data_IF_171803266315
#
_entry.id   IF_171803266315
#
_cell.length_a   1.000
_cell.length_b   1.000
_cell.length_c   1.000
_cell.angle_alpha   90.00
_cell.angle_beta   90.00
_cell.angle_gamma   90.00
#
_symmetry.space_group_name_H-M   'P 1'
#
loop_
_entity.id
_entity.type
_entity.pdbx_description
1 polymer ?
#
# COMPACT_ATOMS: atom_id res chain seq x y z
N UNK A 1 23.62 33.74 -40.43
CA UNK A 1 22.73 32.74 -40.71
C UNK A 1 22.09 32.41 -41.70
N UNK A 2 22.75 30.67 -41.91
CA UNK A 2 22.31 30.23 -43.68
C UNK A 2 20.60 30.07 -43.27
N UNK A 3 19.76 29.89 -44.16
CA UNK A 3 18.38 29.76 -44.28
C UNK A 3 18.29 28.40 -45.16
N UNK A 4 17.70 27.55 -45.03
CA UNK A 4 17.76 26.50 -45.75
C UNK A 4 16.40 26.63 -46.12
N UNK A 5 16.13 27.23 -47.79
CA UNK A 5 14.55 27.32 -47.88
C UNK A 5 13.91 25.93 -49.09
N UNK A 6 13.76 25.00 -48.58
CA UNK A 6 13.32 23.94 -49.75
C UNK A 6 11.95 23.52 -49.10
N UNK A 7 11.16 22.93 -50.07
CA UNK A 7 9.74 22.54 -49.87
C UNK A 7 9.57 20.77 -49.57
N UNK A 8 11.11 19.95 -49.72
CA UNK A 8 11.28 19.02 -48.88
C UNK A 8 12.60 18.36 -48.87
N UNK A 9 12.80 18.00 -47.24
CA UNK A 9 14.02 17.20 -47.15
C UNK A 9 13.92 15.49 -47.46
N UNK A 10 14.76 15.23 -47.71
CA UNK A 10 15.33 13.70 -47.79
C UNK A 10 16.48 13.53 -47.90
N UNK A 11 16.73 12.61 -46.95
CA UNK A 11 17.82 11.56 -46.59
C UNK A 11 18.14 10.16 -48.07
N UNK A 12 19.45 10.34 -47.93
CA UNK A 12 19.51 9.40 -49.42
C UNK A 12 19.80 8.11 -48.85
N UNK A 13 19.91 7.93 -47.45
CA UNK A 13 20.19 6.35 -47.15
C UNK A 13 18.55 5.82 -46.24
N UNK A 14 17.27 6.56 -46.19
CA UNK A 14 16.75 5.88 -45.68
C UNK A 14 15.94 6.46 -43.97
N UNK A 15 17.39 6.99 -43.64
CA UNK A 15 17.20 7.20 -42.06
C UNK A 15 16.52 8.55 -42.00
N UNK A 16 15.92 8.92 -40.64
CA UNK A 16 15.28 9.78 -40.01
C UNK A 16 16.43 11.12 -39.98
N UNK A 17 16.30 12.04 -40.43
CA UNK A 17 16.43 13.73 -39.75
C UNK A 17 16.87 13.91 -38.93
N UNK A 18 17.67 13.91 -38.31
CA UNK A 18 18.38 14.19 -36.99
C UNK A 18 18.30 15.86 -36.60
N UNK A 19 17.42 16.21 -35.84
CA UNK A 19 16.98 17.92 -35.12
C UNK A 19 17.79 17.79 -34.04
N UNK A 20 19.28 18.52 -33.87
CA UNK A 20 20.03 18.49 -32.70
C UNK A 20 18.86 19.98 -31.84
N UNK A 21 18.51 20.67 -32.48
CA UNK A 21 17.51 21.25 -31.65
C UNK A 21 15.79 20.94 -31.32
N UNK A 22 15.36 22.12 -31.04
CA UNK A 22 13.53 21.71 -30.76
C UNK A 22 13.25 22.01 -32.20
N UNK A 23 12.49 21.41 -32.81
CA UNK A 23 11.61 21.57 -33.86
C UNK A 23 10.26 22.18 -33.63
N UNK A 24 10.50 23.97 -34.11
CA UNK A 24 9.34 24.64 -34.09
C UNK A 24 8.15 24.69 -35.08
N UNK A 25 7.44 23.62 -34.51
CA UNK A 25 5.84 23.77 -35.37
C UNK A 25 5.40 25.26 -35.40
N UNK A 26 4.81 25.53 -36.76
CA UNK A 26 4.04 26.17 -37.55
C UNK A 26 2.51 26.69 -36.53
N UNK A 27 2.96 27.72 -36.31
CA UNK A 27 1.14 27.65 -35.10
C UNK A 27 -0.35 28.20 -36.01
N UNK A 28 -1.31 27.74 -35.14
CA UNK A 28 -2.32 27.88 -35.91
C UNK A 28 -3.28 28.28 -35.10
N UNK A 29 -4.49 28.96 -35.08
CA UNK A 29 -5.82 28.50 -34.26
C UNK A 29 -6.74 27.52 -34.42
N UNK A 30 -7.11 27.23 -33.56
CA UNK A 30 -8.41 25.76 -34.32
C UNK A 30 -8.97 26.62 -35.49
N UNK A 31 -9.40 27.88 -35.94
CA UNK A 31 -9.87 28.35 -36.88
C UNK A 31 -9.27 28.12 -37.97
N UNK A 32 -8.00 28.44 -37.91
CA UNK A 32 -7.21 28.37 -38.84
C UNK A 32 -6.45 27.47 -39.25
N UNK A 33 -6.56 26.27 -38.15
CA UNK A 33 -6.37 24.70 -38.67
C UNK A 33 -7.32 24.67 -39.30
N UNK A 34 -8.62 24.63 -39.11
CA UNK A 34 -9.87 23.62 -40.31
C UNK A 34 -9.95 24.46 -41.18
N UNK A 35 -9.32 25.24 -41.82
CA UNK A 35 -9.48 25.99 -43.12
C UNK A 35 -7.72 25.30 -44.14
N UNK A 36 -6.99 24.26 -43.22
CA UNK A 36 -5.71 23.88 -43.69
C UNK A 36 -6.08 22.92 -45.05
N UNK A 37 -6.08 22.41 -46.14
CA UNK A 37 -5.62 22.05 -46.78
C UNK A 37 -4.79 20.61 -46.38
N UNK A 38 -5.43 20.02 -45.09
CA UNK A 38 -4.28 19.19 -44.62
C UNK A 38 -3.77 17.58 -45.53
N UNK A 39 -2.45 17.28 -45.44
CA UNK A 39 -2.95 15.26 -45.74
C UNK A 39 -2.01 14.57 -44.53
N UNK A 40 -2.42 13.08 -44.48
CA UNK A 40 -2.22 12.67 -43.24
C UNK A 40 -0.24 12.60 -43.05
N UNK A 41 -0.10 12.65 -41.49
CA UNK A 41 1.26 13.30 -41.18
C UNK A 41 1.42 14.65 -40.92
N UNK A 42 0.63 15.56 -41.49
CA UNK A 42 1.06 16.96 -41.27
C UNK A 42 0.71 17.61 -39.70
N UNK A 43 1.63 18.08 -39.22
CA UNK A 43 1.96 18.90 -37.97
C UNK A 43 1.82 19.98 -37.63
N UNK A 44 0.91 20.42 -36.43
CA UNK A 44 0.51 21.88 -35.99
C UNK A 44 1.32 21.91 -34.83
N UNK A 45 1.51 23.43 -34.04
CA UNK A 45 0.72 23.78 -32.65
C UNK A 45 -0.57 24.22 -33.34
N UNK A 46 -1.15 24.27 -32.43
CA UNK A 46 -2.45 24.46 -32.11
C UNK A 46 -3.20 25.90 -30.87
N UNK A 47 -2.79 27.04 -31.49
CA UNK A 47 -2.72 28.32 -29.96
C UNK A 47 -4.13 28.60 -29.32
N UNK A 48 -5.06 27.90 -30.31
CA UNK A 48 -6.19 28.00 -28.77
C UNK A 48 -6.48 26.50 -27.66
N UNK A 49 -6.00 25.61 -28.13
CA UNK A 49 -5.85 24.51 -27.15
C UNK A 49 -4.12 24.15 -26.42
N UNK A 50 -3.19 25.07 -27.40
CA UNK A 50 -2.07 25.14 -26.46
C UNK A 50 -1.16 23.70 -26.82
N UNK A 51 -1.59 22.69 -27.83
CA UNK A 51 -1.57 21.74 -27.92
C UNK A 51 -0.48 21.45 -29.60
N UNK A 52 0.08 21.01 -29.64
CA UNK A 52 0.40 20.20 -31.02
C UNK A 52 -0.55 18.88 -31.33
N UNK A 53 0.03 19.00 -32.66
CA UNK A 53 -1.61 18.09 -33.13
C UNK A 53 -1.21 17.49 -34.66
N UNK A 54 -1.69 16.26 -35.16
CA UNK A 54 -1.02 16.08 -36.15
C UNK A 54 -2.43 15.25 -37.01
N UNK A 55 -2.35 15.54 -38.12
CA UNK A 55 -3.44 14.94 -39.29
C UNK A 55 -3.60 13.71 -39.34
N UNK A 56 -4.36 12.85 -39.41
CA UNK A 56 -4.54 11.63 -39.68
C UNK A 56 -4.92 11.05 -40.98
N UNK A 57 -5.46 12.00 -41.69
CA UNK A 57 -6.08 12.15 -42.72
C UNK A 57 -7.40 12.84 -43.43
N UNK A 58 -8.58 12.21 -42.12
CA UNK A 58 -9.54 12.23 -41.52
C UNK A 58 -10.00 12.98 -40.37
N UNK A 59 -9.25 13.53 -39.43
CA UNK A 59 -9.25 14.68 -38.01
C UNK A 59 -7.61 14.81 -37.98
N UNK A 60 -7.93 16.18 -37.19
CA UNK A 60 -6.67 16.34 -36.52
C UNK A 60 -6.53 15.90 -35.18
N UNK A 61 -5.52 15.80 -34.42
CA UNK A 61 -5.47 14.88 -32.99
C UNK A 61 -4.18 15.45 -32.25
N UNK A 62 -4.47 15.47 -31.25
CA UNK A 62 -3.28 15.92 -30.20
C UNK A 62 -2.15 15.12 -30.57
N UNK A 63 -1.13 15.39 -30.68
CA UNK A 63 0.53 14.47 -30.23
C UNK A 63 0.76 14.56 -29.34
N UNK A 64 0.38 13.60 -28.43
CA UNK A 64 1.01 12.97 -27.20
C UNK A 64 0.00 13.80 -26.06
N UNK A 65 -1.18 13.37 -25.99
CA UNK A 65 -2.10 14.05 -25.33
C UNK A 65 -2.94 13.18 -24.98
N UNK A 66 -2.64 11.70 -23.93
CA UNK A 66 -2.94 11.54 -22.76
C UNK A 66 -3.04 12.43 -21.53
N UNK A 67 -3.95 13.59 -21.59
CA UNK A 67 -3.90 14.58 -20.36
C UNK A 67 -3.48 13.49 -18.97
N UNK A 68 -2.59 13.67 -19.02
CA UNK A 68 -1.71 13.36 -17.71
C UNK A 68 -0.73 13.84 -16.33
N UNK A 69 -1.36 13.92 -15.75
CA UNK A 69 -1.04 14.33 -13.89
C UNK A 69 -0.56 13.54 -13.00
N UNK A 70 0.01 14.33 -12.17
CA UNK A 70 1.15 13.82 -11.31
C UNK A 70 -0.12 13.32 -10.35
N UNK A 71 0.10 11.86 -10.00
CA UNK A 71 -0.87 11.44 -9.00
C UNK A 71 -0.27 10.91 -7.96
N UNK A 72 -0.31 11.16 -6.41
CA UNK A 72 0.35 10.60 -5.42
C UNK A 72 -0.70 9.94 -5.08
N UNK A 73 -0.10 7.95 -4.58
CA UNK A 73 -1.28 7.28 -3.73
C UNK A 73 -0.58 6.77 -2.58
N UNK A 74 -0.94 6.06 -1.70
CA UNK A 74 -0.90 5.46 -0.35
C UNK A 74 -1.73 4.14 -0.91
N UNK A 75 -1.52 3.34 -0.81
CA UNK A 75 -1.73 1.94 -0.89
C UNK A 75 -1.25 0.79 0.25
N UNK A 76 -2.28 1.00 0.86
CA UNK A 76 -2.35 -0.24 2.94
C UNK A 76 -3.23 -1.59 2.31
N UNK A 77 -2.53 -2.53 2.18
CA UNK A 77 -3.99 -3.33 2.38
C UNK A 77 -3.81 -3.81 4.16
N UNK A 78 -5.15 -4.72 3.72
CA UNK A 78 -6.08 -5.79 5.56
C UNK A 78 -4.18 -6.28 5.84
N UNK A 79 -4.34 -5.84 7.33
CA UNK A 79 -3.19 -6.96 8.18
C UNK A 79 -3.41 -8.47 8.75
N UNK A 80 -2.86 -9.36 8.76
CA UNK A 80 -3.01 -10.64 9.93
C UNK A 80 -3.37 -10.00 10.50
N UNK A 81 -4.21 -11.31 11.44
CA UNK A 81 -4.20 -11.48 13.19
C UNK A 81 -3.40 -12.44 13.50
N UNK A 82 -3.42 -12.07 15.15
CA UNK A 82 -2.52 -12.06 16.03
C UNK A 82 -2.74 -13.91 16.51
N UNK A 83 -1.50 -14.36 16.74
CA UNK A 83 -2.21 -15.91 17.47
C UNK A 83 -2.65 -16.37 18.91
N UNK A 84 -3.24 -17.20 19.42
CA UNK A 84 -3.72 -17.83 20.04
C UNK A 84 -2.24 -17.62 21.45
N UNK A 85 -3.09 -17.48 22.53
CA UNK A 85 -2.47 -17.91 23.60
C UNK A 85 -3.00 -18.98 24.56
N UNK A 86 -2.25 -19.48 25.43
CA UNK A 86 -3.26 -20.51 26.20
C UNK A 86 -2.24 -21.35 27.41
N UNK A 87 -2.95 -22.72 27.62
CA UNK A 87 -2.18 -23.24 28.24
C UNK A 87 -1.21 -24.75 27.70
N UNK A 88 -0.55 -25.41 27.94
CA UNK A 88 0.73 -25.79 27.46
C UNK A 88 1.77 -24.86 26.88
N UNK A 89 2.05 -23.46 27.70
CA UNK A 89 2.46 -22.68 27.37
C UNK A 89 2.94 -21.82 26.30
N UNK A 90 1.56 -21.88 25.01
CA UNK A 90 1.57 -21.07 24.25
C UNK A 90 1.49 -19.48 24.27
N UNK A 91 2.19 -19.06 23.11
CA UNK A 91 2.41 -17.31 23.42
C UNK A 91 2.09 -16.77 22.32
N UNK A 92 1.02 -16.09 22.02
CA UNK A 92 0.54 -15.82 20.68
C UNK A 92 1.28 -14.95 19.79
N UNK A 93 2.30 -15.40 18.58
CA UNK A 93 2.87 -14.43 17.95
C UNK A 93 1.92 -13.02 17.22
N UNK A 94 2.23 -11.94 17.19
CA UNK A 94 1.57 -11.21 16.42
C UNK A 94 1.18 -10.84 14.99
N UNK A 95 0.58 -10.04 14.58
CA UNK A 95 0.18 -10.66 13.32
C UNK A 95 0.85 -9.63 12.45
N UNK A 96 1.48 -10.02 11.11
CA UNK A 96 1.73 -9.50 10.66
C UNK A 96 1.24 -7.54 9.73
N UNK A 97 1.68 -6.64 9.41
CA UNK A 97 1.15 -5.60 8.39
C UNK A 97 0.60 -6.09 7.20
N UNK A 98 -0.29 -5.03 6.86
CA UNK A 98 -0.54 -5.28 5.37
C UNK A 98 0.73 -4.46 4.74
N UNK A 99 0.92 -4.94 3.69
CA UNK A 99 1.90 -4.08 2.37
C UNK A 99 1.77 -2.81 2.29
N UNK A 100 2.49 -2.19 1.89
CA UNK A 100 2.44 -0.79 1.64
C UNK A 100 3.32 -0.45 0.08
N UNK A 101 2.61 0.51 -0.42
CA UNK A 101 3.03 0.89 -1.75
C UNK A 101 2.63 2.32 -1.35
N UNK A 102 3.77 3.16 -2.05
CA UNK A 102 3.72 4.55 -1.94
C UNK A 102 4.41 5.36 -3.18
N UNK A 103 3.31 6.17 -3.63
CA UNK A 103 4.48 7.09 -5.21
C UNK A 103 4.34 8.73 -4.16
N UNK A 104 4.14 8.97 -2.98
CA UNK A 104 4.26 10.44 -2.44
C UNK A 104 6.01 10.81 -2.43
N UNK A 105 6.28 11.63 -2.94
CA UNK A 105 7.15 12.65 -3.26
C UNK A 105 8.08 12.85 -2.48
N UNK A 106 9.71 12.16 -1.90
CA UNK A 106 10.00 12.36 -1.29
C UNK A 106 9.93 11.34 0.42
N UNK A 107 8.62 10.59 0.13
CA UNK A 107 8.81 9.79 1.25
C UNK A 107 9.34 8.31 0.83
N UNK A 108 8.77 7.14 1.77
CA UNK A 108 9.59 6.25 1.51
C UNK A 108 7.95 4.99 1.13
N UNK A 109 8.02 4.25 0.53
CA UNK A 109 7.18 2.68 0.22
C UNK A 109 7.96 2.15 1.14
N UNK A 110 7.30 0.63 1.39
CA UNK A 110 7.87 -0.38 1.83
C UNK A 110 8.87 -1.15 1.73
N UNK A 111 9.71 -1.39 3.09
CA UNK A 111 11.12 -2.05 2.90
C UNK A 111 12.24 -1.12 3.07
N UNK A 112 11.46 0.50 3.09
CA UNK A 112 12.06 1.73 3.03
C UNK A 112 12.88 2.37 1.75
N UNK A 113 11.94 1.90 0.45
CA UNK A 113 12.51 2.00 -0.46
C UNK A 113 11.93 3.28 -0.91
N UNK A 114 12.60 4.13 -1.80
CA UNK A 114 11.90 5.21 -2.39
C UNK A 114 10.95 5.10 -3.07
N UNK A 115 10.02 6.29 -3.08
CA UNK A 115 8.26 5.80 -3.41
C UNK A 115 8.92 6.54 -5.04
N UNK A 116 8.14 6.26 -5.73
CA UNK A 116 8.33 6.42 -7.49
C UNK A 116 7.25 7.08 -7.74
N UNK A 117 7.41 8.54 -8.68
CA UNK A 117 6.23 9.35 -8.80
C UNK A 117 5.25 8.36 -9.90
N UNK A 118 4.28 8.96 -9.58
CA UNK A 118 3.15 8.52 -10.67
C UNK A 118 2.22 9.17 -11.40
N UNK A 119 2.54 9.08 -12.72
CA UNK A 119 1.30 10.02 -13.49
C UNK A 119 0.06 9.48 -14.59
N UNK A 120 -0.96 9.63 -13.17
CA UNK A 120 -2.18 9.12 -14.39
C UNK A 120 -2.76 9.96 -15.14
N UNK A 121 -4.13 9.12 -15.46
CA UNK A 121 -4.40 9.91 -17.33
C UNK A 121 -5.90 10.15 -16.80
N UNK A 122 -6.59 11.14 -17.43
CA UNK A 122 -7.12 11.56 -17.51
C UNK A 122 -8.28 10.85 -18.46
N UNK A 123 -9.60 10.65 -18.16
CA UNK A 123 -10.44 9.87 -18.92
C UNK A 123 -10.31 8.18 -19.23
N UNK A 124 -9.60 7.87 -18.25
CA UNK A 124 -9.00 6.56 -18.00
C UNK A 124 -9.53 5.60 -16.78
N UNK A 125 -10.23 4.52 -16.59
CA UNK A 125 -10.69 4.22 -15.57
C UNK A 125 -9.90 3.42 -14.56
N UNK A 126 -9.83 3.27 -13.26
CA UNK A 126 -9.01 2.95 -12.15
C UNK A 126 -9.78 1.87 -11.76
N UNK A 127 -9.26 1.00 -11.40
CA UNK A 127 -9.67 0.22 -10.19
C UNK A 127 -9.27 0.25 -9.24
N UNK A 128 -10.12 0.45 -7.65
CA UNK A 128 -9.81 0.76 -6.37
C UNK A 128 -10.74 -0.82 -5.68
N UNK A 129 -9.53 -1.28 -4.79
CA UNK A 129 -10.19 -2.18 -3.77
C UNK A 129 -9.06 -1.76 -2.39
N UNK A 130 -10.09 -1.99 -1.25
CA UNK A 130 -9.78 -2.02 0.02
C UNK A 130 -9.85 -3.00 0.86
N UNK A 131 -8.82 -3.98 1.16
CA UNK A 131 -8.42 -4.88 1.69
C UNK A 131 -9.04 -4.96 3.49
N UNK A 132 -9.60 -5.84 3.99
CA UNK A 132 -9.89 -6.10 4.69
C UNK A 132 -8.93 -6.84 6.33
N UNK A 133 -9.64 -6.35 7.25
CA UNK A 133 -8.01 -7.10 8.21
C UNK A 133 -8.46 -8.54 8.18
N UNK A 134 -7.35 -9.72 8.88
CA UNK A 134 -7.95 -10.76 8.94
C UNK A 134 -8.04 -11.32 10.38
N UNK A 135 -9.39 -11.74 11.04
CA UNK A 135 -9.49 -12.25 12.16
C UNK A 135 -8.16 -12.69 13.30
N UNK A 136 -8.62 -12.21 14.48
CA UNK A 136 -7.40 -12.91 15.50
C UNK A 136 -7.66 -14.44 15.36
N UNK A 137 -6.98 -14.97 16.08
CA UNK A 137 -7.44 -16.64 16.59
C UNK A 137 -8.06 -16.91 16.99
N UNK A 138 -8.80 -17.64 17.15
CA UNK A 138 -10.11 -17.69 18.00
C UNK A 138 -9.66 -18.24 19.45
N UNK A 139 -10.00 -18.43 20.95
CA UNK A 139 -9.37 -19.28 22.17
C UNK A 139 -9.09 -20.22 22.20
N UNK A 140 -8.48 -20.84 21.45
CA UNK A 140 -7.74 -22.46 21.24
C UNK A 140 -6.49 -22.34 20.55
N UNK A 141 -5.69 -22.83 21.40
CA UNK A 141 -4.05 -23.32 20.66
C UNK A 141 -4.13 -23.89 19.84
N UNK A 142 -5.02 -24.40 18.96
CA UNK A 142 -5.35 -24.95 17.75
C UNK A 142 -6.29 -24.21 16.67
N UNK A 143 -6.07 -23.07 16.88
CA UNK A 143 -6.66 -21.97 16.08
C UNK A 143 -5.91 -20.89 15.34
N UNK A 144 -5.63 -20.95 14.81
CA UNK A 144 -4.93 -19.75 13.89
C UNK A 144 -5.19 -18.37 13.78
N UNK A 145 -4.82 -17.43 13.79
CA UNK A 145 -4.98 -16.45 13.18
C UNK A 145 -5.62 -16.06 11.53
N UNK A 146 -5.76 -15.06 11.08
CA UNK A 146 -6.29 -15.30 9.27
C UNK A 146 -5.51 -14.15 8.82
N UNK A 147 -4.82 -14.36 7.44
CA UNK A 147 -4.53 -12.76 6.37
C UNK A 147 -5.26 -12.52 6.40
N UNK A 148 -4.83 -10.55 6.39
CA UNK A 148 -5.53 -9.79 5.57
C UNK A 148 -5.67 -10.12 4.15
N UNK A 149 -6.53 -9.02 3.68
CA UNK A 149 -6.43 -8.99 1.91
C UNK A 149 -6.08 -8.18 1.49
N UNK A 150 -5.80 -8.19 0.50
CA UNK A 150 -4.73 -6.90 -0.74
C UNK A 150 -6.01 -6.02 -1.25
N UNK A 151 -5.09 -4.42 -1.00
CA UNK A 151 -5.67 -3.46 -1.26
C UNK A 151 -5.32 -3.11 -3.02
N UNK A 152 -5.69 -2.18 -4.22
CA UNK A 152 -5.24 -2.22 -4.77
C UNK A 152 -5.70 -0.92 -5.51
N UNK A 153 -4.83 -0.46 -6.33
CA UNK A 153 -5.19 1.11 -7.44
C UNK A 153 -4.10 0.74 -8.69
N UNK A 154 -5.70 1.02 -9.69
CA UNK A 154 -4.58 0.34 -10.87
C UNK A 154 -4.04 -1.09 -11.02
N UNK A 155 -2.90 -0.76 -11.33
CA UNK A 155 -1.86 -2.36 -11.37
C UNK A 155 -1.50 -2.45 -10.44
N UNK A 156 -1.21 -1.74 -8.81
CA UNK A 156 -0.51 -1.29 -7.96
C UNK A 156 -1.33 -2.43 -7.06
N UNK A 157 -0.50 -3.55 -6.67
CA UNK A 157 -1.65 -4.46 -5.80
C UNK A 157 -0.37 -4.43 -4.23
N UNK A 158 -1.26 -3.79 -3.07
CA UNK A 158 -0.62 -4.43 -1.63
C UNK A 158 -0.73 -5.48 -1.53
N UNK A 159 -0.38 -6.48 -1.04
CA UNK A 159 -0.46 -8.03 -0.22
C UNK A 159 -0.71 -7.99 1.12
N UNK A 160 -2.03 -8.24 1.46
CA UNK A 160 -2.19 -8.51 2.67
C UNK A 160 -1.05 -9.36 3.44
N UNK A 161 -1.47 -8.54 4.94
CA UNK A 161 -0.40 -9.33 6.09
C UNK A 161 -0.47 -10.25 6.61
N UNK A 162 0.30 -11.48 6.85
CA UNK A 162 0.41 -12.54 7.35
C UNK A 162 -0.25 -13.21 8.65
N UNK A 163 -0.58 -13.83 9.21
CA UNK A 163 -1.37 -13.95 10.10
C UNK A 163 -0.02 -15.07 10.78
N UNK A 164 -0.48 -14.76 12.44
CA UNK A 164 0.56 -15.43 13.43
C UNK A 164 -0.53 -17.01 13.40
N UNK A 165 0.41 -17.81 13.32
CA UNK A 165 -0.41 -19.38 13.38
C UNK A 165 -0.60 -19.80 14.88
N UNK A 166 -1.31 -20.87 15.00
CA UNK A 166 -1.54 -21.81 16.28
C UNK A 166 -0.20 -22.09 16.55
N UNK A 167 -0.48 -22.86 18.17
CA UNK A 167 0.54 -24.01 18.25
C UNK A 167 1.38 -24.76 17.52
N UNK A 168 2.44 -24.85 17.18
CA UNK A 168 2.72 -25.92 16.68
C UNK A 168 2.88 -25.66 15.02
N UNK A 169 2.31 -24.40 14.57
CA UNK A 169 1.85 -24.15 13.13
C UNK A 169 3.35 -23.23 12.83
N UNK A 170 3.11 -22.71 11.46
CA UNK A 170 3.92 -22.17 10.89
C UNK A 170 3.23 -20.87 10.34
N UNK A 171 3.86 -19.31 10.99
CA UNK A 171 3.43 -17.95 10.53
C UNK A 171 3.25 -17.99 9.12
N UNK A 172 1.74 -17.25 8.65
CA UNK A 172 2.38 -17.25 7.32
C UNK A 172 3.06 -15.64 6.43
N UNK A 173 2.97 -16.16 5.59
CA UNK A 173 3.77 -15.12 4.57
C UNK A 173 2.71 -14.12 4.39
N UNK A 174 3.01 -12.85 4.03
CA UNK A 174 1.85 -12.21 3.62
C UNK A 174 2.71 -10.68 2.82
N UNK A 175 2.23 -9.46 2.83
CA UNK A 175 2.78 -8.09 2.76
C UNK A 175 3.72 -7.74 3.57
N UNK A 176 3.56 -7.97 5.30
CA UNK A 176 4.77 -8.78 5.84
C UNK A 176 4.22 -9.87 6.67
N UNK A 177 5.24 -10.22 7.23
CA UNK A 177 4.85 -12.01 7.87
C UNK A 177 4.20 -11.62 9.07
N UNK A 178 3.70 -12.70 9.55
CA UNK A 178 3.08 -12.93 11.02
C UNK A 178 4.49 -13.62 11.40
N UNK A 179 4.33 -13.13 13.25
CA UNK A 179 5.59 -13.07 13.91
C UNK A 179 5.07 -14.91 14.60
N UNK A 180 6.48 -15.47 15.20
CA UNK A 180 5.92 -17.03 15.61
C UNK A 180 5.34 -16.90 16.66
N UNK A 181 4.86 -18.00 17.24
CA UNK A 181 3.52 -18.16 18.16
C UNK A 181 4.73 -19.03 18.61
N UNK A 182 4.99 -18.45 20.08
CA UNK A 182 5.67 -19.59 21.04
C UNK A 182 5.37 -20.66 22.03
N UNK A 183 6.25 -21.49 22.42
CA UNK A 183 6.03 -22.70 23.01
C UNK A 183 7.59 -23.44 23.50
N UNK A 184 7.42 -23.57 24.77
CA UNK A 184 8.73 -24.17 25.44
C UNK A 184 8.97 -25.15 25.13
N UNK A 185 7.77 -26.16 24.24
CA UNK A 185 8.08 -27.69 24.08
C UNK A 185 8.31 -28.20 22.69
N UNK A 186 8.63 -27.03 22.01
CA UNK A 186 9.24 -27.68 20.44
C UNK A 186 9.36 -26.04 19.46
N UNK A 187 10.71 -26.30 18.95
CA UNK A 187 11.40 -25.30 19.00
C UNK A 187 11.62 -24.99 17.33
N UNK A 188 10.38 -25.47 16.34
CA UNK A 188 10.88 -25.93 15.41
C UNK A 188 9.39 -24.55 13.81
N UNK A 189 8.88 -23.95 14.46
CA UNK A 189 8.24 -23.42 14.45
C UNK A 189 8.59 -22.26 13.33
N UNK A 190 8.42 -21.50 12.21
CA UNK A 190 9.03 -20.17 11.51
C UNK A 190 7.92 -18.87 11.70
N UNK A 191 8.61 -18.18 11.59
CA UNK A 191 7.69 -16.95 11.51
C UNK A 191 6.94 -16.77 9.99
N UNK A 192 6.51 -15.93 9.78
CA UNK A 192 6.05 -15.50 8.58
C UNK A 192 7.13 -14.52 7.84
N UNK A 193 7.33 -14.77 6.19
CA UNK A 193 8.27 -13.79 5.58
C UNK A 193 7.50 -12.61 4.42
N UNK A 194 7.65 -11.99 4.90
CA UNK A 194 7.77 -10.37 4.08
C UNK A 194 7.54 -10.52 2.71
N UNK A 195 6.60 -9.41 1.80
CA UNK A 195 6.64 -9.04 0.32
C UNK A 195 7.86 -8.98 0.47
N UNK A 196 8.77 -8.78 -0.47
CA UNK A 196 9.92 -8.03 -1.19
C UNK A 196 9.05 -6.65 -1.85
N UNK A 197 9.92 -5.07 -1.15
CA UNK A 197 9.35 -3.99 -1.71
C UNK A 197 7.91 -3.62 -0.85
N UNK A 198 7.08 -4.36 -0.12
CA UNK A 198 6.16 -4.10 0.58
C UNK A 198 5.62 -3.78 1.95
N UNK A 199 6.91 -5.30 2.82
CA UNK A 199 7.11 -5.05 3.92
C UNK A 199 8.23 -5.94 4.73
N UNK A 200 8.33 -6.61 6.04
CA UNK A 200 9.45 -7.34 6.25
C UNK A 200 8.70 -8.41 7.12
N UNK A 201 9.89 -9.40 7.20
CA UNK A 201 9.29 -10.76 8.18
C UNK A 201 8.70 -10.08 9.47
N UNK A 202 8.16 -11.38 9.81
CA UNK A 202 7.49 -11.55 11.43
C UNK A 202 9.32 -11.75 12.29
N UNK A 203 8.61 -11.59 13.80
CA UNK A 203 9.73 -11.72 14.59
C UNK A 203 10.02 -13.43 14.81
N UNK A 204 11.18 -13.99 15.12
CA UNK A 204 11.25 -15.26 15.73
C UNK A 204 10.77 -15.41 17.30
N UNK A 205 10.32 -16.57 17.83
CA UNK A 205 10.09 -16.88 19.02
C UNK A 205 11.69 -17.21 19.70
N UNK A 206 11.94 -17.13 20.48
CA UNK A 206 12.89 -17.42 21.90
C UNK A 206 11.75 -17.92 22.96
N UNK A 207 11.57 -19.36 23.11
CA UNK A 207 11.13 -20.75 24.18
C UNK A 207 9.92 -19.88 24.96
N UNK A 208 9.66 -18.87 25.12
CA UNK A 208 8.90 -18.42 26.28
C UNK A 208 7.99 -17.00 26.12
N UNK A 209 8.00 -16.49 24.73
CA UNK A 209 7.26 -15.26 24.35
C UNK A 209 6.56 -15.46 23.01
N UNK A 210 5.90 -14.61 22.69
CA UNK A 210 5.60 -14.89 21.20
C UNK A 210 6.21 -13.79 20.10
N UNK A 211 6.90 -13.47 19.14
CA UNK A 211 7.35 -13.15 18.16
C UNK A 211 6.33 -11.61 17.97
N UNK A 212 6.84 -10.57 17.64
CA UNK A 212 6.67 -9.57 17.06
C UNK A 212 5.85 -9.75 15.56
N UNK A 213 4.72 -8.87 14.99
CA UNK A 213 4.35 -8.81 13.27
C UNK A 213 5.53 -8.62 12.73
N UNK A 214 5.90 -8.69 11.34
CA UNK A 214 6.55 -7.54 10.68
C UNK A 214 5.80 -6.54 10.27
N UNK A 215 6.53 -5.51 10.07
CA UNK A 215 6.01 -3.93 9.40
C UNK A 215 6.48 -3.61 8.07
N UNK A 216 5.76 -2.42 7.51
CA UNK A 216 6.24 -2.23 6.35
C UNK A 216 7.55 -1.36 6.18
N UNK A 217 8.13 -0.88 7.75
CA UNK A 217 9.67 -0.26 8.21
C UNK A 217 10.19 -0.99 8.49
N UNK A 218 9.97 -2.06 8.99
CA UNK A 218 10.93 -2.81 10.09
C UNK A 218 10.00 -4.33 9.75
N UNK A 219 11.48 -4.95 10.42
CA UNK A 219 11.53 -6.14 10.99
C UNK A 219 10.42 -6.59 11.90
N UNK A 220 9.62 -7.45 12.54
CA UNK A 220 9.23 -7.90 14.16
C UNK A 220 10.05 -8.32 14.53
N UNK A 221 10.28 -7.61 16.37
CA UNK A 221 11.40 -8.59 16.96
C UNK A 221 10.96 -9.62 17.59
N UNK A 222 12.44 -10.62 17.36
CA UNK A 222 12.15 -11.61 18.34
C UNK A 222 12.06 -11.25 19.55
N UNK A 223 11.77 -12.55 20.68
CA UNK A 223 11.89 -12.32 22.11
C UNK A 223 12.56 -13.08 22.94
N UNK A 224 13.45 -13.12 23.73
CA UNK A 224 13.72 -13.66 24.82
C UNK A 224 13.31 -13.89 26.24
N UNK A 225 12.54 -12.57 26.93
CA UNK A 225 12.21 -12.08 27.98
C UNK A 225 11.14 -11.54 27.71
N UNK A 226 10.38 -10.64 27.14
CA UNK A 226 9.22 -9.91 26.55
C UNK A 226 8.80 -10.64 25.60
N UNK A 227 7.36 -10.10 24.95
CA UNK A 227 6.99 -10.15 23.72
C UNK A 227 7.51 -9.52 23.06
N UNK A 228 7.54 -9.73 21.46
CA UNK A 228 8.54 -9.38 20.88
C UNK A 228 7.53 -7.88 20.33
N UNK A 229 8.25 -6.74 20.08
CA UNK A 229 7.59 -5.88 19.51
C UNK A 229 6.94 -6.11 18.25
N UNK A 230 6.10 -5.32 17.96
CA UNK A 230 5.66 -5.61 15.86
C UNK A 230 6.97 -4.44 15.15
N UNK A 231 6.98 -4.86 13.91
CA UNK A 231 7.87 -4.13 13.15
C UNK A 231 7.41 -2.69 13.03
N UNK A 232 8.55 -1.85 12.89
CA UNK A 232 7.86 -0.68 12.79
C UNK A 232 7.28 -0.02 11.10
N UNK A 233 5.88 0.33 11.51
CA UNK A 233 5.51 0.97 9.94
C UNK A 233 6.26 2.44 9.28
N UNK A 234 5.67 2.60 8.19
CA UNK A 234 6.26 3.39 7.16
C UNK A 234 5.01 5.17 7.01
N UNK A 235 5.75 6.13 6.99
CA UNK A 235 5.24 6.88 7.46
C UNK A 235 4.92 8.09 6.67
N UNK A 236 3.30 8.42 6.43
CA UNK A 236 3.41 8.96 5.08
C UNK A 236 2.04 10.40 5.61
N UNK A 237 2.65 11.81 5.16
CA UNK A 237 2.11 12.89 4.70
C UNK A 237 0.86 13.15 3.72
N UNK A 238 0.53 11.93 3.02
CA UNK A 238 -0.43 12.24 1.55
C UNK A 238 -1.64 12.81 2.11
N UNK A 239 -2.19 13.19 3.40
CA UNK A 239 -3.18 13.68 3.94
C UNK A 239 -3.49 14.65 4.97
N UNK A 240 -1.81 15.87 4.03
CA UNK A 240 -1.13 16.83 4.70
C UNK A 240 -1.20 16.31 6.79
N UNK A 241 -1.35 15.69 7.26
CA UNK A 241 -0.65 14.94 8.07
C UNK A 241 0.20 13.97 8.86
N UNK A 242 1.19 14.13 9.25
CA UNK A 242 1.88 12.60 9.64
C UNK A 242 1.64 11.34 10.39
N UNK A 243 1.53 10.55 9.69
CA UNK A 243 0.68 9.51 9.86
C UNK A 243 1.63 8.42 9.81
N UNK A 244 1.71 7.34 10.44
CA UNK A 244 1.99 5.96 10.58
C UNK A 244 1.33 4.79 10.01
N UNK A 245 1.21 4.22 8.70
CA UNK A 245 0.63 3.05 8.28
C UNK A 245 1.63 1.62 8.69
N UNK A 246 0.96 0.70 8.54
CA UNK A 246 1.38 -0.91 8.55
C UNK A 246 2.81 -1.52 9.48
N UNK A 247 1.99 -0.86 10.83
CA UNK A 247 3.25 -1.40 11.74
C UNK A 247 2.52 -2.40 12.19
N UNK A 248 3.57 -3.60 12.47
CA UNK A 248 3.05 -4.96 13.48
C UNK A 248 2.90 -5.10 14.55
N UNK A 249 2.22 -6.04 14.62
CA UNK A 249 1.48 -6.80 16.00
C UNK A 249 2.65 -6.55 17.09
N UNK A 250 2.14 -6.57 18.27
CA UNK A 250 2.89 -7.12 19.31
C UNK A 250 2.62 -8.77 19.62
N UNK A 251 3.71 -9.57 20.17
CA UNK A 251 3.95 -11.05 20.42
C UNK A 251 2.96 -11.05 22.14
N UNK A 252 2.93 -12.18 22.21
CA UNK A 252 2.17 -12.60 23.85
C UNK A 252 3.07 -12.61 24.68
N UNK A 253 3.02 -12.54 26.10
CA UNK A 253 4.46 -13.02 26.78
C UNK A 253 3.28 -13.43 28.35
N UNK A 254 4.11 -14.10 29.58
CA UNK A 254 3.54 -14.65 30.75
C UNK A 254 3.52 -13.48 31.78
N UNK A 255 2.81 -13.72 32.27
CA UNK A 255 2.03 -12.56 33.68
C UNK A 255 3.32 -12.23 34.96
N UNK A 256 4.45 -11.83 33.80
CA UNK A 256 5.22 -11.19 34.76
C UNK A 256 6.24 -10.24 34.19
N UNK A 257 5.82 -10.08 32.93
CA UNK A 257 6.52 -9.12 31.69
C UNK A 257 5.40 -8.18 31.09
N UNK A 258 6.27 -7.56 30.27
CA UNK A 258 5.29 -6.83 29.10
C UNK A 258 4.97 -7.41 27.78
N UNK A 259 3.80 -7.60 27.04
CA UNK A 259 3.79 -8.02 25.91
C UNK A 259 4.22 -7.04 25.28
N UNK A 260 4.50 -7.42 24.00
CA UNK A 260 5.10 -6.54 22.87
C UNK A 260 4.36 -5.82 22.72
N UNK A 261 4.64 -4.39 21.70
CA UNK A 261 3.90 -3.24 21.67
C UNK A 261 3.41 -3.43 20.19
N UNK A 262 2.63 -3.28 19.71
CA UNK A 262 2.05 -2.90 18.49
C UNK A 262 2.67 -1.57 18.19
N UNK A 263 3.09 -1.34 16.63
CA UNK A 263 3.51 -0.55 15.73
C UNK A 263 2.93 0.29 14.85
N UNK A 264 2.66 1.64 14.65
CA UNK A 264 2.57 2.34 13.45
C UNK A 264 0.44 2.14 13.33
N UNK A 265 0.04 1.52 14.44
CA UNK A 265 -1.88 1.01 14.01
C UNK A 265 -1.47 -0.50 14.16
N UNK A 266 -0.63 -1.13 15.09
CA UNK A 266 -0.21 -2.67 14.93
C UNK A 266 -1.18 -2.92 16.70
N UNK A 267 -2.17 -3.58 16.97
CA UNK A 267 -2.51 -3.99 18.39
C UNK A 267 -1.33 -4.93 19.23
N UNK A 268 -0.84 -4.48 20.52
CA UNK A 268 -0.76 -4.87 21.45
C UNK A 268 -0.76 -6.43 21.90
N UNK A 269 0.35 -7.39 21.98
CA UNK A 269 0.47 -8.44 22.76
C UNK A 269 0.04 -8.34 23.95
N UNK A 270 -0.33 -9.57 24.89
CA UNK A 270 -1.11 -9.77 25.99
C UNK A 270 -0.03 -9.83 26.59
N UNK A 271 -0.17 -9.39 27.92
CA UNK A 271 0.84 -9.71 29.15
C UNK A 271 0.43 -10.89 30.28
N UNK A 272 -0.12 -11.60 30.00
CA UNK A 272 -1.25 -12.37 31.09
C UNK A 272 -1.86 -12.92 30.29
N UNK A 273 -2.94 -13.38 31.50
CA UNK A 273 -4.16 -13.38 31.30
C UNK A 273 -5.05 -12.54 30.60
N UNK A 274 -5.11 -12.91 28.87
CA UNK A 274 -5.81 -12.04 28.35
C UNK A 274 -5.94 -11.92 26.28
N UNK A 275 -6.98 -11.34 25.87
CA UNK A 275 -6.76 -11.47 24.46
C UNK A 275 -5.65 -10.39 24.27
N UNK A 276 -4.91 -10.48 22.69
CA UNK A 276 -4.75 -9.42 22.57
C UNK A 276 -5.26 -8.16 21.59
N UNK A 277 -5.11 -7.23 21.06
CA UNK A 277 -5.69 -6.29 21.20
C UNK A 277 -5.54 -5.90 19.52
N UNK A 278 -6.56 -5.57 18.81
CA UNK A 278 -6.87 -5.49 17.39
C UNK A 278 -6.00 -4.47 17.14
N UNK A 279 -5.68 -4.40 15.91
CA UNK A 279 -4.81 -3.33 15.00
C UNK A 279 -5.59 -2.34 14.52
N UNK A 280 -5.74 -1.07 14.45
CA UNK A 280 -6.28 -0.09 13.83
C UNK A 280 -6.66 -0.34 12.28
N UNK A 281 -7.94 0.22 12.81
CA UNK A 281 -8.88 0.24 11.17
C UNK A 281 -8.10 1.43 10.28
N UNK A 282 -8.03 1.06 8.81
CA UNK A 282 -7.58 1.88 7.83
C UNK A 282 -6.41 2.29 8.26
N UNK A 283 -5.01 1.52 8.53
CA UNK A 283 -3.90 1.84 9.07
C UNK A 283 -3.21 0.33 8.68
N UNK A 284 -3.66 -0.51 8.29
CA UNK A 284 -3.47 -1.81 7.76
C UNK A 284 -2.36 -2.11 8.81
N UNK A 285 -2.67 -1.99 10.42
CA UNK A 285 -2.09 -2.52 11.48
C UNK A 285 -2.21 -3.98 11.54
N UNK A 286 -0.68 -5.14 12.32
CA UNK A 286 -0.94 -6.03 12.48
C UNK A 286 -1.89 -6.60 14.16
N UNK A 287 -2.92 -7.52 14.30
CA UNK A 287 -3.24 -8.10 15.75
C UNK A 287 -2.51 -8.55 16.69
N UNK A 288 -2.36 -7.92 17.64
CA UNK A 288 -1.66 -8.77 18.60
C UNK A 288 -2.14 -9.90 19.46
N UNK A 289 -1.18 -10.92 19.91
CA UNK A 289 -0.50 -12.27 20.50
C UNK A 289 -1.65 -12.11 21.61
N UNK A 290 -2.50 -13.48 21.59
CA UNK A 290 -3.07 -13.38 22.52
C UNK A 290 -2.10 -14.26 23.61
N UNK A 291 -2.39 -13.74 25.29
CA UNK A 291 -1.42 -14.39 26.46
C UNK A 291 -1.90 -15.37 27.04
N UNK A 292 -1.05 -16.11 28.00
CA UNK A 292 -1.58 -17.15 28.92
C UNK A 292 -1.73 -16.85 30.01
N UNK A 293 -2.76 -17.70 30.88
CA UNK A 293 -3.05 -17.75 32.62
C UNK A 293 -2.21 -18.63 32.43
N UNK A 294 -1.01 -18.99 33.78
CA UNK A 294 -0.37 -20.08 34.07
C UNK A 294 -1.51 -20.21 35.43
N UNK A 295 -2.14 -19.76 35.92
CA UNK A 295 -2.88 -20.09 37.54
C UNK A 295 -4.48 -21.20 37.21
N UNK A 296 -4.58 -21.63 35.46
CA UNK A 296 -5.55 -22.11 34.64
C UNK A 296 -5.37 -23.21 34.08
N UNK A 297 -5.15 -24.29 34.18
CA UNK A 297 -4.84 -25.31 33.23
C UNK A 297 -6.03 -25.48 32.00
N UNK A 298 -7.01 -24.40 31.60
CA UNK A 298 -8.08 -24.21 30.73
C UNK A 298 -8.06 -22.48 30.36
N UNK A 299 -7.24 -21.72 30.87
CA UNK A 299 -7.14 -20.32 30.27
C UNK A 299 -6.54 -20.06 28.65
N UNK A 300 -7.46 -20.31 27.73
CA UNK A 300 -6.87 -19.93 26.26
C UNK A 300 -7.56 -18.66 25.74
N UNK A 301 -6.61 -17.93 25.19
CA UNK A 301 -6.90 -16.32 24.96
C UNK A 301 -6.79 -16.25 23.73
N UNK A 302 -7.78 -15.43 22.74
CA UNK A 302 -7.81 -14.78 21.44
C UNK A 302 -6.86 -13.97 20.88
N UNK A 303 -5.85 -13.98 19.83
CA UNK A 303 -5.56 -13.10 18.76
C UNK A 303 -6.81 -11.90 18.78
N UNK A 304 -5.87 -10.51 18.51
CA UNK A 304 -6.50 -9.77 18.16
C UNK A 304 -6.34 -9.37 16.36
N UNK A 305 -7.71 -9.00 16.10
CA UNK A 305 -7.86 -9.23 14.71
C UNK A 305 -6.48 -8.05 13.88
N UNK A 306 -6.11 -8.13 13.17
CA UNK A 306 -5.52 -7.24 12.05
C UNK A 306 -6.75 -5.71 11.81
N UNK A 307 -5.96 -4.79 11.46
CA UNK A 307 -6.35 -3.66 10.77
C UNK A 307 -6.59 -3.78 9.45
N UNK A 308 -8.14 -3.25 8.53
CA UNK A 308 -8.41 -2.80 7.53
C UNK A 308 -6.96 -2.22 6.85
N UNK A 309 -7.11 -2.13 5.74
CA UNK A 309 -5.90 -1.51 4.58
C UNK A 309 -7.00 0.23 4.42
N UNK A 310 -6.12 1.00 3.30
CA UNK A 310 -6.81 1.96 3.24
C UNK A 310 -6.13 1.95 1.48
N UNK A 311 -6.56 3.17 0.40
CA UNK A 311 -6.19 3.78 -0.45
C UNK A 311 -6.41 5.23 -0.13
N UNK A 312 -5.09 5.83 -0.42
CA UNK A 312 -5.58 7.57 -0.37
C UNK A 312 -5.01 8.26 -2.09
N UNK A 313 -5.42 8.99 -2.47
CA UNK A 313 -4.82 9.22 -3.85
C UNK A 313 -4.72 10.92 -3.26
N UNK A 314 -3.75 11.52 -3.77
CA UNK A 314 -3.84 13.05 -3.80
C UNK A 314 -3.15 13.54 -5.30
N UNK A 315 -4.00 14.57 -5.48
CA UNK A 315 -3.13 15.40 -6.78
C UNK A 315 -3.66 17.31 -6.77
N UNK A 316 -2.65 17.56 -7.18
CA UNK A 316 -3.07 19.16 -7.44
C UNK A 316 -4.48 19.41 -7.58
N UNK A 317 -5.14 20.27 -7.14
CA UNK A 317 -6.84 20.52 -7.51
C UNK A 317 -6.76 21.04 -9.22
N UNK A 318 -5.98 22.35 -9.30
CA UNK A 318 -6.28 22.51 -10.81
C UNK A 318 -5.85 21.59 -11.73
N UNK A 319 -5.43 20.31 -11.63
CA UNK A 319 -4.68 19.40 -12.49
C UNK A 319 -5.62 18.72 -12.74
N UNK A 320 -6.31 17.69 -11.77
CA UNK A 320 -7.84 17.02 -12.47
C UNK A 320 -9.00 17.19 -11.32
N UNK A 321 -10.21 16.63 -12.31
CA UNK A 321 -11.09 16.51 -10.72
C UNK A 321 -11.53 14.90 -11.16
N UNK A 322 -11.63 14.56 -9.83
CA UNK A 322 -11.99 13.22 -9.70
C UNK A 322 -14.34 12.94 -9.90
N UNK A 323 -13.98 11.88 -10.71
CA UNK A 323 -15.63 11.50 -10.65
C UNK A 323 -15.94 11.61 -9.59
N UNK A 324 -17.44 11.79 -9.47
CA UNK A 324 -18.54 11.74 -8.23
C UNK A 324 -18.79 10.65 -8.15
N UNK A 325 -18.85 9.88 -9.60
CA UNK A 325 -19.71 8.12 -9.52
C UNK A 325 -18.13 7.15 -8.61
N UNK A 326 -18.43 6.70 -7.30
CA UNK A 326 -17.33 5.83 -7.37
C UNK A 326 -18.28 4.56 -6.30
N UNK A 327 -19.42 4.00 -6.99
CA UNK A 327 -20.16 2.99 -6.70
C UNK A 327 -18.94 1.72 -5.85
N UNK A 328 -19.34 0.96 -4.91
CA UNK A 328 -19.18 0.07 -4.39
C UNK A 328 -17.55 0.24 -3.76
N UNK A 329 -17.43 1.46 -3.49
CA UNK A 329 -16.46 2.00 -2.48
C UNK A 329 -16.87 2.91 -1.37
N UNK A 330 -16.52 3.26 -0.28
CA UNK A 330 -16.62 3.48 1.00
C UNK A 330 -15.53 4.77 0.96
N UNK A 331 -15.72 5.86 1.07
CA UNK A 331 -14.81 7.10 1.18
C UNK A 331 -15.54 8.49 1.85
N UNK A 332 -14.73 9.68 2.37
CA UNK A 332 -14.95 10.84 3.35
C UNK A 332 -15.11 11.95 2.54
N UNK A 333 -15.49 11.72 0.87
CA UNK A 333 -15.24 12.86 0.09
C UNK A 333 -14.43 13.06 -0.19
N UNK A 334 -13.73 13.95 -1.29
CA UNK A 334 -12.61 15.02 -1.80
C UNK A 334 -12.25 15.73 -0.27
N UNK A 335 -11.27 16.31 0.03
CA UNK A 335 -10.61 16.87 1.17
C UNK A 335 -9.56 17.63 0.14
N UNK A 336 -9.17 18.69 0.73
CA UNK A 336 -7.96 19.79 0.40
C UNK A 336 -6.93 20.06 1.65
N UNK A 337 -5.80 19.66 0.78
CA UNK A 337 -4.71 19.94 1.60
C UNK A 337 -3.90 21.51 0.59
N UNK A 338 -3.87 22.51 1.05
CA UNK A 338 -3.51 23.65 0.13
C UNK A 338 -3.78 23.92 -0.85
N UNK A 339 -3.06 23.61 -2.30
CA UNK A 339 -3.19 23.34 -3.50
C UNK A 339 -3.88 22.34 -4.05
N UNK A 340 -3.39 21.50 -3.02
CA UNK A 340 -4.11 19.92 -3.41
C UNK A 340 -5.03 19.25 -2.69
N UNK A 341 -5.74 18.62 -3.57
CA UNK A 341 -7.05 17.58 -3.26
C UNK A 341 -6.69 16.22 -2.90
N UNK A 342 -6.97 15.23 -1.80
CA UNK A 342 -7.21 14.08 -1.42
C UNK A 342 -8.48 13.55 -0.92
N UNK A 343 -8.63 12.66 -1.18
CA UNK A 343 -9.64 11.16 -0.88
C UNK A 343 -8.84 10.03 -0.41
N UNK A 344 -9.70 9.80 0.82
CA UNK A 344 -9.48 8.68 1.31
C UNK A 344 -10.47 7.21 1.42
N UNK A 345 -10.00 6.31 0.27
CA UNK A 345 -10.67 4.88 0.19
C UNK A 345 -10.56 3.74 1.49
N UNK A 346 -12.14 3.71 2.57
CA UNK A 346 -11.95 2.68 3.38
C UNK A 346 -12.45 1.40 3.39
N UNK A 347 -13.27 1.03 2.45
CA UNK A 347 -13.56 -0.37 2.46
C UNK A 347 -14.47 -0.27 1.12
N UNK A 348 -14.65 -1.22 0.56
CA UNK A 348 -14.95 -1.82 -0.66
C UNK A 348 -14.28 -1.74 -1.87
N UNK A 349 -14.91 -2.16 -3.31
CA UNK A 349 -14.04 -2.42 -4.42
C UNK A 349 -14.79 -2.05 -5.55
N UNK A 350 -14.34 -0.97 -6.54
CA UNK A 350 -15.10 -0.12 -7.83
C UNK A 350 -14.15 0.41 -8.55
N UNK A 351 -14.35 1.48 -9.05
CA UNK A 351 -13.71 2.18 -9.73
C UNK A 351 -13.99 3.42 -10.09
N UNK A 352 -12.87 4.30 -10.01
CA UNK A 352 -12.68 5.60 -10.18
C UNK A 352 -12.01 6.07 -12.07
N UNK A 353 -12.48 7.43 -12.18
CA UNK A 353 -11.78 8.15 -13.06
C UNK A 353 -11.59 9.55 -12.91
N UNK A 354 -11.00 10.12 -13.59
CA UNK A 354 -10.53 11.73 -13.82
C UNK A 354 -10.68 12.67 -14.88
N UNK A 355 -10.81 13.86 -14.68
CA UNK A 355 -10.90 14.87 -15.82
C UNK A 355 -10.71 15.97 -16.12
#
# INVERSE_FOLDING_TARGET
MSELKTNKISTNDQNNVAIDNALGLKSYTTTQRNALTSVAGDMIYNTTTSKAEYYTGSAWVETGGVDAFNLEFLIVAGAGGGGPGGYENVYGGGGGAGGLISSVSGEKSGQNIDANLYFAQKSVTYGVSVGGGGSGASASVSSNGANGTDSYFGNFTSIGGGAAAKYNGNSTDGGSGGGETGSIVYGNNRQGDGTVRQGFDGGDNASNAGGGGGGSGGVGEGSDVNGGDGGNGTTSSITGSSVVYAGGGGGALITAYTGGAGKGGGGNGSSGPGAGTNGTANRGGGGGGGGIDTSSSSGNYAGGAGGSGVVILRWVTADATIGATRTGLTDGGVQTDGSDSYIVFTAGTGTISFS
#
